data_IF_060353072604
#
_entry.id   IF_060353072604
#
_cell.length_a   1.000
_cell.length_b   1.000
_cell.length_c   1.000
_cell.angle_alpha   90.00
_cell.angle_beta   90.00
_cell.angle_gamma   90.00
#
_symmetry.space_group_name_H-M   'P 1'
#
loop_
_entity.id
_entity.type
_entity.pdbx_description
1 polymer ?
#
# COMPACT_ATOMS: atom_id res chain seq x y z
N UNK A 1 1.12 68.82 25.08
CA UNK A 1 -0.33 67.48 24.58
C UNK A 1 0.45 66.40 24.03
N UNK A 2 1.38 65.58 24.30
CA UNK A 2 2.05 64.19 23.51
C UNK A 2 1.18 63.50 23.07
N UNK A 3 1.34 63.25 21.43
CA UNK A 3 0.59 61.85 20.82
C UNK A 3 0.82 61.05 20.99
N UNK A 4 -0.11 60.22 21.34
CA UNK A 4 0.15 58.82 21.50
C UNK A 4 0.48 57.71 19.81
N UNK A 5 1.10 57.92 19.57
CA UNK A 5 1.30 56.29 18.07
C UNK A 5 0.83 55.29 18.71
N UNK A 6 -0.29 54.25 18.36
CA UNK A 6 -0.76 53.12 18.80
C UNK A 6 -0.26 52.66 17.32
N UNK A 7 0.67 51.56 17.87
CA UNK A 7 1.66 50.85 17.00
C UNK A 7 0.46 49.52 17.09
N UNK A 8 -0.66 49.02 15.90
CA UNK A 8 -1.14 47.70 15.69
C UNK A 8 -0.04 46.95 15.37
N UNK A 9 -0.07 46.14 16.51
CA UNK A 9 1.00 44.38 16.12
C UNK A 9 -0.16 43.84 15.47
N UNK A 10 -0.42 43.20 14.18
CA UNK A 10 -0.62 42.59 13.48
C UNK A 10 -0.13 41.09 13.70
N UNK A 11 -0.52 40.04 14.49
CA UNK A 11 -0.66 39.10 14.90
C UNK A 11 -1.12 38.35 13.81
N UNK A 12 -0.44 38.16 12.37
CA UNK A 12 0.11 36.78 11.70
C UNK A 12 0.04 35.41 12.20
N UNK A 13 -1.10 35.04 12.79
CA UNK A 13 -1.50 33.32 13.27
C UNK A 13 -1.27 32.79 12.40
N UNK A 14 0.41 32.14 11.99
CA UNK A 14 0.44 31.09 11.24
C UNK A 14 -0.31 29.85 11.68
N UNK A 15 -1.17 29.17 11.33
CA UNK A 15 -1.93 27.91 11.60
C UNK A 15 -0.87 26.82 10.90
N UNK A 16 -0.42 26.44 11.65
CA UNK A 16 0.33 25.39 10.91
C UNK A 16 -0.71 24.02 11.21
N UNK A 17 -1.47 23.97 9.62
CA UNK A 17 -1.90 22.63 9.98
C UNK A 17 -1.11 21.35 10.14
N UNK A 18 -0.94 21.20 10.62
CA UNK A 18 -0.41 19.60 11.01
C UNK A 18 -1.87 18.65 11.41
N UNK A 19 -1.47 17.86 10.06
CA UNK A 19 -2.74 16.82 10.40
C UNK A 19 -3.01 16.08 11.68
N UNK A 20 -3.46 16.61 12.14
CA UNK A 20 -3.53 15.88 13.57
C UNK A 20 -3.99 14.30 13.05
N UNK A 21 -3.39 12.97 13.16
CA UNK A 21 -4.15 11.60 12.93
C UNK A 21 -3.98 11.37 14.70
N UNK A 22 -4.72 10.14 14.93
CA UNK A 22 -4.90 9.19 16.37
C UNK A 22 -3.68 7.79 15.62
N UNK A 23 -3.24 7.85 16.43
CA UNK A 23 -2.09 6.61 16.27
C UNK A 23 -2.65 5.09 17.35
N UNK A 24 -3.07 3.94 16.76
CA UNK A 24 -3.40 3.19 17.48
C UNK A 24 -3.05 1.54 17.13
N UNK A 25 -3.27 0.35 17.63
CA UNK A 25 -3.31 -1.13 17.63
C UNK A 25 -4.60 -1.77 17.27
N UNK A 26 -5.04 -2.42 16.59
CA UNK A 26 -5.79 -3.55 16.10
C UNK A 26 -5.16 -4.85 16.66
N UNK A 27 -6.23 -5.73 17.00
CA UNK A 27 -5.75 -7.24 17.30
C UNK A 27 -6.74 -7.61 16.35
N UNK A 28 -5.90 -8.72 15.36
CA UNK A 28 -6.23 -10.01 15.00
C UNK A 28 -5.83 -11.26 15.81
N UNK A 29 -6.24 -11.60 16.70
CA UNK A 29 -5.53 -12.47 17.67
C UNK A 29 -3.75 -12.11 18.28
N UNK A 30 -3.29 -13.00 18.10
CA UNK A 30 -2.30 -12.40 18.60
C UNK A 30 -1.36 -11.45 17.51
N UNK A 31 -1.62 -10.99 16.54
CA UNK A 31 -1.35 -10.39 15.46
C UNK A 31 -2.08 -9.07 15.53
N UNK A 32 -0.77 -7.96 16.03
CA UNK A 32 -1.11 -6.68 16.46
C UNK A 32 -0.94 -5.79 15.33
N UNK A 33 -1.77 -4.99 14.76
CA UNK A 33 -1.68 -4.31 13.78
C UNK A 33 -1.86 -3.04 13.86
N UNK A 34 -0.41 -1.43 13.20
CA UNK A 34 -0.36 -0.69 13.81
C UNK A 34 -1.15 0.15 13.04
N UNK A 35 -1.95 1.83 13.19
CA UNK A 35 -2.73 2.22 12.26
C UNK A 35 -2.52 3.30 12.70
N UNK A 36 -2.80 4.25 11.37
CA UNK A 36 -3.02 6.09 11.97
C UNK A 36 -4.51 5.95 11.30
N UNK A 37 -5.13 7.16 12.10
CA UNK A 37 -6.46 7.42 12.00
C UNK A 37 -6.43 8.95 11.81
N UNK A 38 -6.61 9.63 10.46
CA UNK A 38 -6.84 11.00 10.08
C UNK A 38 -7.94 11.64 10.24
N UNK A 39 -7.81 12.78 10.62
CA UNK A 39 -9.09 13.28 10.11
C UNK A 39 -10.34 13.10 11.51
N UNK A 40 -11.52 14.08 11.14
CA UNK A 40 -12.29 14.06 12.61
C UNK A 40 -13.01 12.89 12.06
N UNK A 41 -13.21 12.46 13.50
CA UNK A 41 -14.41 10.67 13.52
C UNK A 41 -15.62 11.40 12.63
N UNK A 42 -15.96 11.91 12.66
CA UNK A 42 -16.95 12.52 11.26
C UNK A 42 -17.61 12.38 9.97
N UNK A 43 -15.57 12.41 9.55
CA UNK A 43 -15.44 12.00 8.07
C UNK A 43 -15.69 10.73 7.57
N UNK A 44 -16.31 10.54 6.27
CA UNK A 44 -16.39 9.51 5.94
C UNK A 44 -15.15 8.17 5.90
N UNK A 45 -14.80 6.88 6.24
CA UNK A 45 -13.91 6.31 6.68
C UNK A 45 -13.66 5.46 5.04
N UNK A 46 -12.31 5.87 5.29
CA UNK A 46 -11.85 4.99 3.81
C UNK A 46 -10.54 4.14 4.53
N UNK A 47 -10.79 3.40 4.55
CA UNK A 47 -9.20 2.13 4.63
C UNK A 47 -8.35 1.86 3.42
N UNK A 48 -7.20 2.36 3.56
CA UNK A 48 -6.39 2.25 2.66
C UNK A 48 -5.42 1.39 2.93
N UNK A 49 -4.90 0.07 2.26
CA UNK A 49 -4.28 -0.88 2.21
C UNK A 49 -3.17 -1.16 1.35
N UNK A 50 -1.82 -1.18 1.73
CA UNK A 50 -0.49 -0.74 1.17
C UNK A 50 -0.13 -1.94 0.34
N UNK A 51 0.73 -1.72 -0.70
CA UNK A 51 1.41 -2.48 -1.12
C UNK A 51 2.46 -3.38 -0.17
N UNK A 52 3.33 -4.30 -0.74
CA UNK A 52 4.61 -4.99 -0.59
C UNK A 52 5.75 -4.04 -0.27
N UNK A 53 5.54 -4.73 0.88
CA UNK A 53 6.92 -3.65 1.95
C UNK A 53 6.68 -2.61 2.36
N UNK A 54 5.36 -1.80 1.56
CA UNK A 54 5.06 -0.64 2.40
C UNK A 54 4.14 -0.12 3.48
N UNK A 55 4.76 1.02 4.25
CA UNK A 55 4.26 1.13 6.01
C UNK A 55 3.03 1.97 5.51
N UNK A 56 2.38 2.27 6.97
CA UNK A 56 1.61 3.24 6.97
C UNK A 56 1.78 4.76 6.49
N UNK A 57 2.93 5.12 6.54
CA UNK A 57 3.87 6.87 6.52
C UNK A 57 4.57 6.61 5.15
N UNK A 58 3.97 5.58 4.09
CA UNK A 58 4.36 5.42 2.29
C UNK A 58 3.18 5.69 1.43
N UNK A 59 2.24 6.39 2.28
CA UNK A 59 1.16 6.61 1.38
C UNK A 59 1.35 8.16 0.94
N UNK A 60 1.00 8.92 -0.39
CA UNK A 60 1.43 10.27 -0.47
C UNK A 60 1.10 11.26 0.21
N UNK A 61 1.11 12.09 1.15
CA UNK A 61 0.56 12.91 1.70
C UNK A 61 -0.29 13.83 0.51
N UNK A 62 -0.11 14.09 -0.85
CA UNK A 62 -1.41 14.69 -1.13
C UNK A 62 -2.04 13.68 -1.77
N UNK A 63 -2.14 12.67 -1.53
CA UNK A 63 -3.82 11.95 -1.48
C UNK A 63 -4.30 11.69 -0.39
N UNK A 64 -3.93 12.13 0.75
CA UNK A 64 -4.27 11.94 2.21
C UNK A 64 -4.88 12.58 2.13
N UNK A 65 -3.93 13.96 2.19
CA UNK A 65 -4.84 15.50 2.06
C UNK A 65 -6.33 15.76 1.24
N UNK A 66 -5.59 15.12 0.18
CA UNK A 66 -6.67 15.91 -1.02
C UNK A 66 -8.08 14.44 -0.62
N UNK A 67 -8.20 13.76 -0.02
CA UNK A 67 -9.08 12.95 0.71
C UNK A 67 -9.83 13.37 2.05
N UNK A 68 -8.94 13.87 3.06
CA UNK A 68 -9.12 15.07 4.37
C UNK A 68 -10.07 16.00 3.90
N UNK A 69 -9.17 17.03 3.22
CA UNK A 69 -9.70 18.41 2.70
C UNK A 69 -11.41 18.17 1.72
N UNK A 70 -11.63 16.85 0.79
CA UNK A 70 -13.37 16.54 0.94
C UNK A 70 -13.70 15.74 1.97
N UNK A 71 -13.61 15.91 2.94
CA UNK A 71 -14.48 15.06 4.03
C UNK A 71 -14.33 13.41 4.29
N UNK A 72 -13.41 12.70 3.41
CA UNK A 72 -13.05 12.01 3.99
C UNK A 72 -12.17 11.45 5.13
N UNK A 73 -12.14 10.65 5.80
CA UNK A 73 -11.37 9.90 7.11
C UNK A 73 -10.27 8.85 6.62
N UNK A 74 -9.59 9.28 6.36
CA UNK A 74 -8.37 8.36 5.58
C UNK A 74 -7.65 7.21 6.95
N UNK A 75 -7.88 5.99 6.75
CA UNK A 75 -7.31 5.03 8.06
C UNK A 75 -6.04 4.17 7.06
N UNK A 76 -4.43 4.60 7.43
CA UNK A 76 -3.91 3.89 6.83
C UNK A 76 -2.96 2.86 7.89
N UNK A 77 -2.51 1.51 7.43
CA UNK A 77 -1.57 0.84 8.22
C UNK A 77 -0.79 0.46 7.76
N UNK A 78 0.33 -0.45 8.83
CA UNK A 78 1.17 -1.13 8.70
C UNK A 78 0.72 -2.57 8.47
N UNK A 79 0.81 -3.27 7.27
CA UNK A 79 0.68 -5.16 7.27
C UNK A 79 1.36 -6.13 8.15
N UNK A 80 0.98 -6.77 8.54
CA UNK A 80 1.99 -7.72 9.45
C UNK A 80 2.94 -8.03 8.77
N UNK A 81 4.08 -8.11 9.35
CA UNK A 81 5.55 -7.52 8.61
C UNK A 81 6.22 -6.63 7.74
N UNK A 82 5.23 -5.59 8.58
CA UNK A 82 6.11 -4.03 8.03
C UNK A 82 5.96 -3.03 9.29
N UNK A 83 6.69 -1.89 9.26
CA UNK A 83 6.66 -1.23 10.10
C UNK A 83 6.75 -1.27 11.80
N UNK A 84 5.23 -1.02 12.43
CA UNK A 84 5.00 -1.18 13.72
C UNK A 84 4.04 -2.59 14.07
N UNK A 85 3.58 -3.27 13.49
CA UNK A 85 2.87 -4.49 13.22
C UNK A 85 3.29 -5.64 13.99
N UNK A 86 3.20 -6.62 14.04
CA UNK A 86 3.45 -7.88 14.29
C UNK A 86 4.55 -8.36 13.47
N UNK A 87 5.83 -8.70 13.77
CA UNK A 87 6.63 -9.38 13.08
C UNK A 87 6.75 -11.02 13.11
N UNK A 88 6.24 -12.03 12.78
CA UNK A 88 6.50 -13.12 12.72
C UNK A 88 7.87 -13.61 12.94
N UNK A 89 8.21 -14.21 13.75
CA UNK A 89 9.81 -14.80 13.97
C UNK A 89 9.06 -16.35 13.24
N UNK A 90 10.34 -16.67 12.29
CA UNK A 90 9.87 -18.27 11.73
C UNK A 90 11.60 -18.43 11.83
N UNK A 91 11.71 -19.78 11.96
CA UNK A 91 13.16 -20.45 11.97
C UNK A 91 13.51 -20.55 10.29
N UNK A 92 12.50 -20.94 9.37
CA UNK A 92 12.40 -20.51 7.82
C UNK A 92 13.19 -19.41 7.17
N UNK A 93 13.29 -18.16 8.13
CA UNK A 93 13.70 -16.54 7.95
C UNK A 93 15.09 -16.23 8.65
N UNK A 94 15.75 -17.26 9.56
CA UNK A 94 16.74 -17.21 10.48
C UNK A 94 17.68 -17.28 9.42
N UNK A 95 18.81 -16.02 9.63
CA UNK A 95 20.03 -16.05 8.37
C UNK A 95 20.35 -17.54 7.48
N UNK A 96 20.60 -18.42 8.84
CA UNK A 96 21.42 -19.53 7.86
C UNK A 96 20.19 -20.13 7.11
N UNK A 97 18.66 -19.92 6.99
CA UNK A 97 17.92 -20.49 6.29
C UNK A 97 17.49 -20.08 5.54
N UNK A 98 17.15 -18.50 5.45
CA UNK A 98 16.48 -17.37 4.89
C UNK A 98 16.81 -17.62 3.39
N UNK A 99 18.01 -17.79 2.60
CA UNK A 99 18.52 -18.19 1.10
C UNK A 99 17.75 -18.89 0.53
N UNK A 100 17.98 -20.62 1.31
CA UNK A 100 17.55 -21.72 1.09
C UNK A 100 16.26 -21.61 1.26
N UNK A 101 15.09 -21.17 2.05
CA UNK A 101 13.86 -20.66 2.11
C UNK A 101 13.20 -19.88 0.52
N UNK A 102 14.02 -18.74 0.54
CA UNK A 102 13.95 -17.82 -0.50
C UNK A 102 13.75 -18.50 -1.84
N UNK A 103 15.34 -19.13 -1.91
CA UNK A 103 15.30 -20.06 -3.73
C UNK A 103 14.78 -21.07 -3.89
N UNK A 104 14.04 -22.03 -2.41
CA UNK A 104 13.42 -22.87 -2.81
C UNK A 104 11.98 -22.60 -3.15
N UNK A 105 11.43 -21.22 -2.85
CA UNK A 105 9.75 -20.56 -2.72
C UNK A 105 9.98 -20.26 -4.81
N UNK A 106 11.23 -19.96 -5.05
CA UNK A 106 10.90 -19.30 -6.41
C UNK A 106 11.13 -20.51 -7.25
N UNK A 107 11.63 -21.17 -7.06
CA UNK A 107 11.97 -22.78 -7.61
C UNK A 107 10.63 -23.70 -7.95
N UNK A 108 10.02 -23.34 -6.61
CA UNK A 108 8.58 -24.43 -6.50
C UNK A 108 7.31 -23.35 -7.03
N UNK A 109 7.54 -22.46 -7.36
CA UNK A 109 7.06 -21.04 -8.25
C UNK A 109 7.07 -21.21 -9.77
N UNK A 110 8.63 -21.48 -9.90
CA UNK A 110 8.37 -21.92 -11.66
C UNK A 110 7.67 -22.92 -11.94
N UNK A 111 8.04 -24.24 -11.17
CA UNK A 111 7.77 -25.31 -11.14
C UNK A 111 6.19 -25.33 -10.84
N UNK A 112 5.45 -24.40 -10.32
CA UNK A 112 3.62 -24.65 -10.21
C UNK A 112 3.52 -25.73 -8.91
N UNK A 113 4.66 -25.86 -7.90
CA UNK A 113 4.87 -26.48 -7.37
C UNK A 113 3.68 -25.61 -5.90
N UNK A 114 2.90 -26.51 -5.20
CA UNK A 114 2.28 -25.59 -3.50
C UNK A 114 3.45 -24.75 -2.80
N UNK A 115 3.30 -23.79 -2.69
CA UNK A 115 3.89 -22.91 -1.82
C UNK A 115 3.03 -23.07 -0.47
N UNK A 116 4.10 -23.08 1.15
CA UNK A 116 3.33 -22.79 1.92
C UNK A 116 3.90 -21.35 2.70
N UNK A 117 3.01 -20.67 2.34
CA UNK A 117 3.39 -19.19 3.21
C UNK A 117 3.18 -19.58 4.67
N UNK A 118 3.62 -18.37 5.55
CA UNK A 118 3.60 -18.85 6.87
C UNK A 118 2.38 -17.77 7.34
N UNK A 119 1.73 -17.47 6.62
CA UNK A 119 0.25 -16.32 6.73
C UNK A 119 -0.16 -16.46 4.84
N UNK A 120 -1.31 -16.45 5.09
CA UNK A 120 -2.04 -15.77 3.60
C UNK A 120 -2.32 -14.69 2.95
N UNK A 121 -2.72 -14.00 2.06
CA UNK A 121 -3.45 -12.90 1.84
C UNK A 121 -4.74 -12.40 2.52
N UNK A 122 -5.51 -14.21 2.37
CA UNK A 122 -6.87 -13.86 3.47
C UNK A 122 -7.14 -13.25 4.91
N UNK A 123 -5.33 -13.84 5.34
CA UNK A 123 -4.62 -13.35 6.78
C UNK A 123 -4.71 -11.91 6.92
N UNK A 124 -4.30 -11.35 6.23
CA UNK A 124 -3.73 -10.13 5.83
C UNK A 124 -5.53 -9.22 5.81
N UNK A 125 -6.64 -9.74 5.34
CA UNK A 125 -7.87 -9.05 5.15
C UNK A 125 -8.41 -9.02 6.31
N UNK A 126 -8.46 -10.19 6.96
CA UNK A 126 -8.89 -10.51 8.26
C UNK A 126 -8.23 -9.00 9.34
N UNK A 127 -6.67 -8.85 8.80
CA UNK A 127 -6.06 -8.21 9.97
C UNK A 127 -6.58 -6.36 9.58
N UNK A 128 -7.18 -5.80 8.30
CA UNK A 128 -8.04 -4.84 7.93
C UNK A 128 -8.99 -4.72 8.26
N UNK A 129 -10.01 -6.24 8.50
CA UNK A 129 -11.07 -5.72 9.14
C UNK A 129 -11.13 -5.69 10.82
N UNK A 130 -9.94 -6.19 11.25
CA UNK A 130 -10.23 -6.16 12.74
C UNK A 130 -9.62 -4.20 12.97
N UNK A 131 -8.82 -3.58 12.62
CA UNK A 131 -8.92 -2.44 12.38
C UNK A 131 -10.04 -1.47 12.25
N UNK A 132 -11.07 -1.88 11.09
CA UNK A 132 -12.49 -1.34 11.27
C UNK A 132 -13.69 -2.05 12.25
N UNK A 133 -13.19 -2.85 13.40
CA UNK A 133 -13.80 -3.35 14.82
C UNK A 133 -13.29 -2.84 15.33
N UNK A 134 -11.86 -2.72 15.83
CA UNK A 134 -11.50 -1.48 17.04
C UNK A 134 -11.86 -0.04 16.29
N UNK A 135 -12.19 0.39 15.50
CA UNK A 135 -12.68 1.94 15.56
C UNK A 135 -14.18 1.76 15.56
N UNK A 136 -14.66 0.68 15.70
CA UNK A 136 -15.92 0.73 15.27
C UNK A 136 -16.43 1.25 14.35
N UNK A 137 -16.25 0.84 13.39
CA UNK A 137 -16.66 1.51 11.98
C UNK A 137 -17.31 0.15 11.60
N UNK A 138 -18.45 1.00 11.24
CA UNK A 138 -19.34 -0.32 10.39
C UNK A 138 -18.89 -0.71 8.84
N UNK A 139 -19.19 0.51 8.08
CA UNK A 139 -18.70 0.52 6.86
C UNK A 139 -17.85 1.75 6.19
N UNK A 140 -16.82 1.33 5.64
CA UNK A 140 -16.00 2.03 4.77
C UNK A 140 -15.79 2.09 3.16
N UNK A 141 -15.01 2.95 2.76
CA UNK A 141 -14.62 2.84 1.52
C UNK A 141 -13.32 2.69 1.59
N UNK A 142 -12.59 1.54 0.13
CA UNK A 142 -11.52 0.64 0.59
C UNK A 142 -10.89 0.65 -0.65
N UNK A 143 -9.53 1.29 -0.66
CA UNK A 143 -8.58 1.22 -1.31
C UNK A 143 -7.27 0.30 -1.19
N UNK A 144 -6.97 0.32 -2.13
CA UNK A 144 -6.08 -0.91 -2.26
C UNK A 144 -4.69 -0.79 -3.16
N UNK A 145 -3.40 -0.70 -2.46
CA UNK A 145 -2.47 -0.70 -4.06
C UNK A 145 -1.76 -1.81 -4.25
N UNK A 146 -1.29 -2.35 -5.60
CA UNK A 146 -0.24 -3.50 -5.47
C UNK A 146 -1.23 -4.87 -4.84
N UNK A 147 0.36 -4.96 -4.18
CA UNK A 147 -0.20 -6.31 -3.14
C UNK A 147 -1.62 -6.06 -1.84
N UNK A 148 -1.68 -5.05 -1.63
CA UNK A 148 -2.49 -4.24 -0.80
C UNK A 148 -4.13 -4.23 -1.62
N UNK A 149 -4.06 -4.15 -3.32
CA UNK A 149 -4.85 -4.46 -3.79
C UNK A 149 -5.66 -5.62 -4.01
N UNK A 150 -4.44 -6.71 -3.92
CA UNK A 150 -4.72 -7.85 -3.97
C UNK A 150 -5.66 -8.73 -2.07
N UNK A 151 -5.45 -8.31 -1.77
CA UNK A 151 -6.12 -8.20 0.10
C UNK A 151 -7.35 -7.23 -0.21
N UNK A 152 -7.52 -5.98 -0.90
CA UNK A 152 -8.65 -5.41 -1.06
C UNK A 152 -9.85 -6.01 -1.41
N UNK A 153 -9.33 -7.35 -2.67
CA UNK A 153 -10.05 -7.97 -3.56
C UNK A 153 -10.72 -8.85 -2.56
N UNK A 154 -9.63 -9.30 -1.72
CA UNK A 154 -10.38 -10.34 -0.90
C UNK A 154 -11.22 -9.83 0.69
N UNK A 155 -11.25 -8.89 0.55
CA UNK A 155 -12.07 -7.78 1.56
C UNK A 155 -13.53 -7.70 1.05
N UNK A 156 -13.29 -6.89 0.13
CA UNK A 156 -14.76 -6.39 -0.98
C UNK A 156 -15.59 -7.70 -1.34
N UNK A 157 -15.06 -8.93 -1.33
CA UNK A 157 -15.74 -9.96 -2.07
C UNK A 157 -16.44 -10.44 -0.78
N UNK A 158 -15.36 -11.13 0.33
CA UNK A 158 -15.35 -12.05 1.80
C UNK A 158 -16.39 -10.57 2.36
N UNK A 159 -16.31 -9.73 2.48
CA UNK A 159 -16.93 -8.77 3.63
C UNK A 159 -17.57 -7.44 3.14
N UNK A 160 -18.52 -7.81 2.08
CA UNK A 160 -19.58 -7.06 1.40
C UNK A 160 -20.32 -6.27 1.89
N UNK A 161 -21.12 -6.10 2.77
CA UNK A 161 -21.48 -5.72 3.91
C UNK A 161 -20.87 -4.36 4.42
N UNK A 162 -19.16 -4.68 4.46
CA UNK A 162 -18.72 -3.57 5.30
C UNK A 162 -18.03 -2.80 4.16
N UNK A 163 -17.95 -2.77 2.58
CA UNK A 163 -17.69 -1.71 2.12
C UNK A 163 -18.75 -1.09 0.93
N UNK A 164 -18.39 0.51 0.89
CA UNK A 164 -19.11 1.36 0.70
C UNK A 164 -18.74 1.31 -1.22
N UNK A 165 -17.52 1.72 -1.57
CA UNK A 165 -17.01 1.16 -2.56
C UNK A 165 -15.72 0.69 -2.33
N UNK A 166 -14.68 0.35 -3.61
CA UNK A 166 -13.67 -0.33 -3.73
C UNK A 166 -12.92 0.68 -5.33
N UNK A 167 -11.75 0.71 -4.22
CA UNK A 167 -10.67 1.35 -5.54
C UNK A 167 -9.31 0.72 -5.66
N UNK A 168 -9.32 0.26 -6.83
CA UNK A 168 -8.10 -0.69 -6.68
C UNK A 168 -6.96 -0.44 -7.92
N UNK A 169 -5.96 0.07 -7.42
CA UNK A 169 -4.40 0.99 -8.08
C UNK A 169 -3.30 -0.19 -8.01
N UNK A 170 -2.93 -0.55 -9.31
CA UNK A 170 -2.19 -0.83 -10.09
C UNK A 170 -1.44 -2.22 -9.60
N UNK A 171 -3.09 -2.99 -9.31
CA UNK A 171 -2.96 -4.45 -8.31
C UNK A 171 -3.35 -5.76 -9.73
N UNK A 172 -3.72 -6.97 -9.65
CA UNK A 172 -3.70 -8.03 -10.21
C UNK A 172 -5.06 -8.98 -9.37
N UNK A 173 -5.42 -9.66 -10.45
CA UNK A 173 -6.30 -10.75 -9.76
C UNK A 173 -6.01 -11.97 -10.04
N UNK A 174 -4.87 -12.44 -10.12
CA UNK A 174 -4.45 -13.51 -10.32
C UNK A 174 -3.02 -13.60 -9.04
N UNK A 175 -3.01 -14.92 -9.29
CA UNK A 175 -1.60 -15.34 -8.72
C UNK A 175 -0.73 -14.89 -9.85
N UNK A 176 0.72 -14.23 -9.38
CA UNK A 176 1.69 -13.67 -10.53
C UNK A 176 2.10 -15.00 -11.32
N UNK A 177 2.22 -14.75 -12.38
CA UNK A 177 2.84 -15.59 -13.73
C UNK A 177 4.28 -15.14 -13.66
N UNK A 178 5.25 -16.63 -13.83
CA UNK A 178 6.92 -16.39 -14.37
C UNK A 178 6.51 -15.58 -15.49
N UNK A 179 5.59 -15.70 -16.91
CA UNK A 179 5.58 -15.46 -18.11
C UNK A 179 5.28 -14.06 -17.91
N UNK A 180 4.24 -13.72 -17.03
CA UNK A 180 3.14 -12.30 -16.70
C UNK A 180 3.89 -11.10 -16.24
N UNK A 181 4.97 -11.98 -14.51
CA UNK A 181 5.05 -11.23 -13.43
C UNK A 181 6.05 -9.89 -14.17
N UNK A 182 6.95 -9.25 -13.20
CA UNK A 182 7.24 -8.32 -13.42
C UNK A 182 8.47 -8.13 -13.96
N UNK A 183 8.73 -7.09 -15.36
CA UNK A 183 9.60 -6.67 -16.13
C UNK A 183 11.30 -7.49 -15.64
N UNK A 184 12.24 -8.08 -16.61
CA UNK A 184 13.54 -8.43 -15.94
C UNK A 184 14.33 -7.86 -14.77
N UNK A 185 14.39 -6.67 -15.29
CA UNK A 185 15.17 -5.65 -14.35
C UNK A 185 14.61 -5.52 -12.97
N UNK A 186 12.91 -5.26 -12.53
CA UNK A 186 12.63 -4.96 -11.73
C UNK A 186 12.30 -6.20 -11.03
N UNK A 187 12.35 -7.65 -11.44
CA UNK A 187 12.67 -9.12 -11.02
C UNK A 187 13.83 -8.76 -10.56
N UNK A 188 15.36 -8.75 -11.50
CA UNK A 188 16.55 -9.07 -11.03
C UNK A 188 16.28 -8.11 -9.10
N UNK A 189 15.70 -6.75 -9.60
CA UNK A 189 16.20 -6.09 -8.24
C UNK A 189 15.21 -6.37 -7.12
N UNK A 190 14.09 -6.64 -7.32
CA UNK A 190 13.69 -7.86 -5.84
C UNK A 190 14.15 -9.04 -5.20
N UNK A 191 14.49 -9.65 -6.41
CA UNK A 191 15.16 -11.13 -5.99
C UNK A 191 16.76 -10.85 -5.00
N UNK A 192 17.49 -9.56 -6.42
CA UNK A 192 18.19 -9.70 -5.32
C UNK A 192 18.48 -8.44 -4.20
N UNK A 193 17.15 -8.29 -3.13
CA UNK A 193 17.41 -7.97 -1.99
C UNK A 193 17.56 -8.34 -0.85
N UNK A 194 18.91 -9.08 -0.97
CA UNK A 194 20.00 -9.29 0.09
C UNK A 194 19.83 -8.38 0.96
N UNK A 195 19.79 -8.97 2.15
CA UNK A 195 19.85 -7.63 3.04
C UNK A 195 21.30 -7.57 3.46
N UNK A 196 22.27 -6.46 3.45
CA UNK A 196 23.36 -6.47 3.80
C UNK A 196 22.93 -6.44 5.14
N UNK A 197 23.13 -6.87 6.22
CA UNK A 197 22.63 -6.69 7.86
C UNK A 197 23.58 -5.43 7.73
N UNK A 198 25.10 -5.22 7.34
CA UNK A 198 25.81 -4.12 7.64
C UNK A 198 25.19 -3.01 6.86
N UNK A 199 24.73 -2.88 5.93
CA UNK A 199 24.07 -1.99 4.78
C UNK A 199 24.30 -0.33 5.73
N UNK A 200 24.56 0.54 5.36
CA UNK A 200 25.06 1.81 6.18
C UNK A 200 23.31 2.40 5.66
N UNK A 201 22.46 3.48 6.75
CA UNK A 201 21.32 4.51 6.05
C UNK A 201 21.75 4.60 4.59
N UNK A 202 22.60 5.62 4.46
CA UNK A 202 22.64 5.73 2.98
C UNK A 202 22.34 4.24 1.99
N UNK A 203 22.95 3.31 1.83
CA UNK A 203 23.44 2.78 0.87
C UNK A 203 21.81 2.05 0.98
N UNK A 204 20.73 1.79 2.76
CA UNK A 204 19.22 1.74 1.98
C UNK A 204 18.52 2.63 1.40
N UNK A 205 18.93 3.76 1.44
CA UNK A 205 18.48 5.05 0.99
C UNK A 205 18.25 5.07 -0.39
N UNK A 206 19.61 4.84 -1.27
CA UNK A 206 20.09 4.53 -2.20
C UNK A 206 19.28 3.29 -2.88
N UNK A 207 19.34 2.41 -2.66
CA UNK A 207 18.69 0.99 -2.97
C UNK A 207 17.30 1.16 -2.86
N UNK A 208 16.28 1.81 -1.90
CA UNK A 208 15.25 2.60 -2.21
C UNK A 208 14.77 3.26 -3.34
N UNK A 209 15.58 4.58 -3.56
CA UNK A 209 15.92 5.14 -4.48
C UNK A 209 15.66 4.24 -5.63
N UNK A 210 17.07 3.36 -6.39
CA UNK A 210 16.67 2.86 -7.46
C UNK A 210 15.56 1.45 -7.72
N UNK A 211 14.65 1.49 -6.66
CA UNK A 211 13.73 0.46 -6.69
C UNK A 211 12.39 1.60 -7.22
N UNK A 212 12.34 2.75 -6.69
CA UNK A 212 11.35 3.74 -7.05
C UNK A 212 11.67 4.56 -8.20
N UNK A 213 12.74 5.11 -8.74
CA UNK A 213 13.08 5.67 -10.34
C UNK A 213 12.94 4.22 -10.90
N UNK A 214 12.87 3.31 -10.78
CA UNK A 214 12.43 2.17 -11.74
C UNK A 214 11.27 1.80 -12.12
N UNK A 215 10.44 1.76 -11.10
CA UNK A 215 8.40 1.45 -10.97
C UNK A 215 7.93 2.82 -10.78
N UNK A 216 8.77 3.92 -10.72
CA UNK A 216 7.73 5.34 -10.77
C UNK A 216 8.00 5.97 -11.96
N UNK A 217 7.53 7.18 -12.10
CA UNK A 217 7.04 7.88 -13.33
C UNK A 217 8.18 8.89 -14.02
N UNK A 218 8.65 8.15 -14.97
CA UNK A 218 9.72 8.19 -15.71
C UNK A 218 10.51 10.04 -15.05
N UNK A 219 11.39 9.95 -15.22
CA UNK A 219 12.29 11.12 -15.32
C UNK A 219 11.69 12.05 -13.75
N UNK A 220 10.64 11.24 -12.79
CA UNK A 220 10.33 12.01 -11.59
C UNK A 220 11.80 12.16 -10.51
N UNK A 221 12.00 13.20 -10.02
CA UNK A 221 13.03 13.47 -9.45
C UNK A 221 12.79 13.01 -7.84
N UNK A 222 13.88 12.07 -7.70
CA UNK A 222 13.98 11.72 -5.93
C UNK A 222 14.96 12.03 -5.61
N UNK A 223 15.73 13.25 -5.51
CA UNK A 223 16.51 13.18 -5.25
C UNK A 223 16.34 14.65 -4.27
N UNK A 224 15.45 14.33 -3.31
CA UNK A 224 14.50 15.63 -2.68
C UNK A 224 15.10 15.21 -1.02
N UNK A 225 14.93 16.31 -0.16
CA UNK A 225 14.83 16.25 1.33
C UNK A 225 13.76 15.56 1.44
N UNK A 226 12.55 15.56 1.41
CA UNK A 226 11.46 14.88 1.61
C UNK A 226 11.40 13.28 1.57
N UNK A 227 11.99 13.35 0.06
CA UNK A 227 12.38 11.51 0.09
C UNK A 227 13.15 10.59 0.86
N UNK A 228 14.46 11.68 0.76
CA UNK A 228 15.27 11.35 2.07
C UNK A 228 14.60 11.37 3.40
N UNK A 229 14.07 11.67 4.00
CA UNK A 229 13.48 12.05 5.16
C UNK A 229 12.77 10.74 5.33
N UNK A 230 11.70 10.88 4.70
CA UNK A 230 10.68 9.31 4.55
C UNK A 230 11.53 8.00 4.38
N UNK A 231 12.53 8.42 3.48
CA UNK A 231 12.88 6.69 3.72
C UNK A 231 14.24 6.89 4.95
N UNK A 232 14.43 7.43 5.78
CA UNK A 232 15.14 7.25 6.98
C UNK A 232 13.78 6.82 8.12
N UNK A 233 12.58 7.63 8.07
CA UNK A 233 11.74 7.12 8.87
C UNK A 233 11.35 5.63 8.84
N UNK A 234 11.24 5.17 7.13
CA UNK A 234 11.10 4.06 6.93
C UNK A 234 11.79 2.99 7.03
N UNK A 235 12.80 3.13 7.12
CA UNK A 235 13.94 2.22 7.52
C UNK A 235 14.49 2.35 9.30
N UNK A 236 14.20 3.00 9.90
CA UNK A 236 14.11 3.43 11.55
C UNK A 236 13.09 2.16 11.60
N UNK A 237 11.80 2.59 11.71
CA UNK A 237 10.13 1.79 11.70
C UNK A 237 10.71 0.66 11.37
N UNK A 238 10.82 0.27 10.13
CA UNK A 238 11.34 -1.20 9.88
C UNK A 238 12.03 -2.38 10.78
N UNK A 239 13.26 -1.20 11.22
CA UNK A 239 14.23 -2.13 12.12
C UNK A 239 15.09 -2.90 11.31
N UNK A 240 15.79 -3.36 11.83
CA UNK A 240 17.05 -4.29 10.91
C UNK A 240 16.62 -5.35 10.30
N UNK A 241 15.33 -6.06 10.78
CA UNK A 241 15.08 -7.22 10.03
C UNK A 241 14.13 -7.06 8.98
N UNK A 242 14.38 -7.36 7.78
CA UNK A 242 13.80 -7.45 6.52
C UNK A 242 13.13 -8.68 6.17
N UNK A 243 13.44 -9.80 6.51
CA UNK A 243 12.43 -10.64 6.35
C UNK A 243 11.32 -10.75 6.14
N UNK A 244 10.60 -9.98 7.00
CA UNK A 244 9.21 -9.71 6.45
C UNK A 244 8.44 -9.44 5.25
N UNK A 245 9.52 -8.46 4.16
CA UNK A 245 8.90 -8.35 2.82
C UNK A 245 9.15 -9.80 2.48
N UNK A 246 10.43 -10.73 2.50
CA UNK A 246 9.81 -12.21 2.15
C UNK A 246 9.17 -13.13 2.09
N UNK A 247 8.21 -13.00 3.57
CA UNK A 247 7.28 -13.79 3.95
C UNK A 247 6.28 -13.49 3.43
N UNK A 248 6.08 -11.67 3.35
CA UNK A 248 4.99 -11.27 1.92
C UNK A 248 4.90 -11.35 0.66
N UNK A 249 6.25 -11.96 0.23
CA UNK A 249 6.59 -12.12 -1.25
C UNK A 249 5.88 -14.07 -0.84
N UNK A 250 6.01 -14.65 0.05
CA UNK A 250 5.56 -16.00 -0.19
C UNK A 250 4.08 -16.18 0.14
N UNK A 251 3.41 -15.34 0.92
CA UNK A 251 2.00 -15.28 0.86
C UNK A 251 1.60 -14.79 -0.17
N UNK A 252 2.12 -13.94 -1.89
CA UNK A 252 1.60 -13.30 -2.66
C UNK A 252 1.39 -14.53 -3.78
N UNK A 253 3.26 -15.19 -3.59
CA UNK A 253 3.56 -16.44 -4.12
C UNK A 253 2.35 -17.64 -4.31
N UNK A 254 2.08 -18.12 -2.49
CA UNK A 254 1.25 -19.21 -2.41
C UNK A 254 -0.04 -19.02 -2.33
N UNK A 255 -0.61 -17.83 -2.46
CA UNK A 255 -2.11 -17.57 -2.58
C UNK A 255 -3.04 -18.29 -3.79
N UNK A 256 -3.80 -18.47 -3.28
CA UNK A 256 -4.64 -19.32 -4.50
C UNK A 256 -5.21 -17.76 -5.63
N UNK A 257 -5.59 -18.32 -6.83
CA UNK A 257 -6.15 -17.43 -7.56
C UNK A 257 -7.48 -16.86 -7.27
N UNK A 258 -7.52 -15.34 -7.32
CA UNK A 258 -9.23 -14.92 -6.27
C UNK A 258 -9.59 -14.82 -7.47
N UNK A 259 -10.15 -15.47 -8.85
CA UNK A 259 -10.85 -15.16 -9.94
C UNK A 259 -12.46 -15.32 -9.15
N UNK A 260 -12.32 -16.40 -8.42
CA UNK A 260 -13.91 -17.06 -8.29
C UNK A 260 -14.13 -15.28 -6.98
N UNK A 261 -13.42 -15.21 -6.02
CA UNK A 261 -13.90 -13.93 -5.21
C UNK A 261 -14.19 -12.63 -5.86
N UNK A 262 -13.11 -11.98 -7.15
CA UNK A 262 -13.39 -10.98 -7.62
C UNK A 262 -14.67 -11.09 -8.70
N UNK A 263 -15.01 -12.29 -8.76
CA UNK A 263 -16.40 -12.01 -9.87
C UNK A 263 -17.87 -11.44 -8.66
N UNK A 264 -17.67 -12.10 -7.53
CA UNK A 264 -18.44 -12.08 -6.31
C UNK A 264 -18.74 -10.71 -5.99
N UNK A 265 -17.49 -9.97 -6.29
CA UNK A 265 -17.89 -8.31 -5.55
C UNK A 265 -18.55 -7.23 -6.36
N UNK A 266 -19.68 -6.93 -5.34
CA UNK A 266 -20.75 -6.33 -5.71
C UNK A 266 -20.36 -5.12 -5.49
N UNK A 267 -19.73 -4.48 -4.46
CA UNK A 267 -19.01 -2.81 -4.62
C UNK A 267 -18.97 -2.12 -5.77
N UNK A 268 -19.30 -1.07 -6.05
CA UNK A 268 -18.81 0.11 -7.01
C UNK A 268 -17.58 0.05 -7.54
N UNK A 269 -16.75 -0.43 -8.24
CA UNK A 269 -15.43 -0.32 -8.12
C UNK A 269 -14.48 0.72 -9.15
N UNK A 270 -13.65 1.68 -8.69
CA UNK A 270 -12.76 2.11 -9.81
C UNK A 270 -11.52 1.44 -9.69
N UNK A 271 -10.98 1.12 -11.07
CA UNK A 271 -9.59 0.37 -11.54
C UNK A 271 -8.69 1.57 -11.79
N UNK A 272 -7.56 1.95 -11.43
CA UNK A 272 -6.76 2.32 -12.11
C UNK A 272 -5.34 2.20 -12.15
N UNK A 273 -4.55 2.22 -13.19
CA UNK A 273 -3.79 1.52 -13.23
C UNK A 273 -2.40 1.99 -14.84
N UNK A 274 -1.70 2.07 -14.40
CA UNK A 274 -0.49 2.51 -15.46
C UNK A 274 -0.54 1.75 -16.79
N UNK A 275 -0.21 2.29 -18.05
CA UNK A 275 -0.05 1.33 -19.37
C UNK A 275 1.46 0.94 -19.29
N UNK A 276 2.42 1.33 -18.71
CA UNK A 276 3.81 0.80 -19.03
C UNK A 276 4.11 0.38 -17.74
N UNK A 277 3.36 0.24 -16.74
CA UNK A 277 3.52 -0.48 -15.30
C UNK A 277 4.49 -1.90 -15.66
N UNK A 278 5.89 -1.62 -14.65
CA UNK A 278 6.81 -2.51 -15.07
C UNK A 278 7.07 -3.72 -14.09
N UNK A 279 5.84 -3.60 -13.00
CA UNK A 279 5.82 -4.38 -11.71
C UNK A 279 4.55 -5.41 -12.16
N UNK A 280 3.55 -4.89 -12.59
CA UNK A 280 2.26 -5.31 -12.69
C UNK A 280 1.63 -5.01 -14.13
N UNK A 281 1.94 -5.72 -14.59
CA UNK A 281 1.34 -5.46 -16.11
C UNK A 281 -0.21 -5.51 -16.72
N UNK A 282 -0.47 -3.98 -17.29
CA UNK A 282 -1.71 -3.59 -17.56
C UNK A 282 -2.84 -4.32 -17.73
N UNK A 283 -2.34 -5.47 -18.46
CA UNK A 283 -3.43 -6.57 -18.94
C UNK A 283 -4.16 -7.07 -17.70
N UNK A 284 -3.33 -6.93 -16.66
CA UNK A 284 -4.14 -7.65 -15.07
C UNK A 284 -5.20 -6.33 -14.81
N UNK A 285 -5.17 -4.60 -15.14
CA UNK A 285 -6.29 -4.37 -14.80
C UNK A 285 -7.91 -4.55 -15.76
N UNK A 286 -7.57 -4.60 -16.74
CA UNK A 286 -8.29 -5.34 -18.07
C UNK A 286 -8.67 -6.43 -17.73
N UNK A 287 -7.99 -7.24 -17.44
CA UNK A 287 -8.69 -8.49 -16.78
C UNK A 287 -9.91 -8.68 -15.68
N UNK A 288 -9.38 -7.72 -14.71
CA UNK A 288 -10.47 -6.85 -13.74
C UNK A 288 -11.25 -6.91 -13.68
N UNK A 289 -11.32 -5.46 -15.02
CA UNK A 289 -12.61 -4.81 -15.21
C UNK A 289 -13.26 -5.64 -15.91
N UNK A 290 -12.95 -6.77 -16.51
CA UNK A 290 -13.96 -7.76 -17.10
C UNK A 290 -14.42 -8.81 -16.42
N UNK A 291 -13.89 -9.09 -14.79
CA UNK A 291 -14.51 -9.86 -13.69
C UNK A 291 -15.46 -9.19 -13.00
N UNK A 292 -15.26 -7.81 -12.12
CA UNK A 292 -15.61 -7.12 -11.58
C UNK A 292 -17.08 -6.69 -12.42
N UNK A 293 -18.39 -7.07 -12.30
CA UNK A 293 -19.66 -6.53 -12.94
C UNK A 293 -19.59 -4.68 -12.69
N UNK A 294 -19.42 -4.55 -11.86
CA UNK A 294 -19.59 -2.94 -11.35
C UNK A 294 -18.56 -1.68 -11.63
N UNK A 295 -17.60 -1.84 -12.09
CA UNK A 295 -16.05 -1.72 -12.48
C UNK A 295 -16.13 -0.48 -13.55
N UNK A 296 -15.64 0.27 -13.34
CA UNK A 296 -15.04 1.43 -14.49
C UNK A 296 -13.34 1.02 -14.42
N UNK A 297 -12.63 1.38 -15.65
CA UNK A 297 -11.23 1.35 -15.58
C UNK A 297 -10.58 2.16 -16.21
N UNK A 298 -9.73 3.11 -15.71
CA UNK A 298 -8.75 4.09 -16.09
C UNK A 298 -7.29 3.50 -16.01
N UNK A 299 -6.60 3.56 -17.93
CA UNK A 299 -5.46 3.51 -17.66
C UNK A 299 -5.02 4.94 -18.38
N UNK A 300 -3.96 4.66 -17.45
CA UNK A 300 -2.78 6.40 -17.49
C UNK A 300 -1.46 6.16 -18.37
N UNK A 301 -1.15 6.41 -19.52
CA UNK A 301 -0.62 6.40 -20.14
C UNK A 301 1.34 6.98 -19.31
N UNK A 302 1.03 8.47 -18.44
CA UNK A 302 2.69 8.32 -17.88
C UNK A 302 2.22 7.96 -16.19
N UNK A 303 1.65 7.19 -15.90
CA UNK A 303 1.56 6.48 -14.66
C UNK A 303 2.32 5.23 -14.86
N UNK A 304 3.14 4.70 -14.19
CA UNK A 304 3.97 3.18 -14.15
C UNK A 304 3.16 2.36 -13.13
N UNK A 305 3.99 2.48 -11.60
CA UNK A 305 3.46 1.54 -10.84
C UNK A 305 3.02 2.93 -9.76
N UNK A 306 3.36 3.65 -9.33
CA UNK A 306 3.43 4.70 -8.18
C UNK A 306 2.43 5.85 -8.81
N UNK A 307 2.07 6.45 -7.66
CA UNK A 307 0.86 7.60 -8.02
C UNK A 307 1.62 8.94 -7.68
N UNK A 308 2.49 9.59 -8.34
CA UNK A 308 3.39 10.67 -8.15
C UNK A 308 2.24 11.80 -8.33
N UNK A 309 2.82 12.91 -7.46
CA UNK A 309 1.85 13.96 -7.71
C UNK A 309 1.30 14.62 -9.21
N UNK A 310 2.16 14.70 -10.67
CA UNK A 310 1.98 14.63 -11.54
C UNK A 310 0.37 13.53 -12.21
N UNK A 311 1.11 12.26 -11.36
CA UNK A 311 -0.34 10.87 -12.05
C UNK A 311 -1.56 11.54 -11.21
N UNK A 312 -1.48 11.61 -9.97
CA UNK A 312 -2.37 11.66 -9.11
C UNK A 312 -3.43 12.68 -9.50
N UNK A 313 -2.63 13.73 -10.12
CA UNK A 313 -3.92 15.02 -10.89
C UNK A 313 -4.68 14.60 -11.64
N UNK A 314 -4.36 13.45 -12.51
CA UNK A 314 -4.75 12.59 -13.80
C UNK A 314 -6.41 11.88 -13.18
N UNK A 315 -6.17 12.26 -12.29
CA UNK A 315 -8.05 10.57 -11.72
C UNK A 315 -8.13 11.25 -10.42
N UNK A 316 -7.52 12.15 -9.82
CA UNK A 316 -8.27 12.88 -8.47
C UNK A 316 -9.64 13.03 -8.31
N UNK A 317 -10.00 13.51 -9.59
CA UNK A 317 -11.40 13.80 -9.44
C UNK A 317 -12.22 12.49 -9.82
N UNK A 318 -12.09 11.61 -10.74
CA UNK A 318 -12.77 10.50 -10.85
C UNK A 318 -12.30 9.58 -9.37
N UNK A 319 -11.34 9.49 -8.58
CA UNK A 319 -11.43 9.28 -7.80
C UNK A 319 -12.66 9.73 -6.66
N UNK A 320 -12.67 10.97 -6.33
CA UNK A 320 -13.68 11.80 -5.67
C UNK A 320 -15.46 11.56 -6.23
N UNK A 321 -15.62 11.85 -7.47
CA UNK A 321 -16.41 11.32 -8.24
C UNK A 321 -16.68 9.25 -7.85
N UNK A 322 -16.33 8.99 -7.52
CA UNK A 322 -16.51 7.22 -7.14
C UNK A 322 -16.61 7.48 -5.76
N UNK A 323 -15.88 7.93 -5.17
CA UNK A 323 -16.25 8.04 -3.59
C UNK A 323 -17.62 8.22 -2.90
N UNK A 324 -18.32 9.44 -3.73
CA UNK A 324 -19.38 10.37 -3.60
C UNK A 324 -20.61 9.37 -4.02
N UNK A 325 -21.12 8.03 -5.16
CA UNK A 325 -21.28 7.63 -5.16
C UNK A 325 -21.68 6.54 -3.78
#
# INVERSE_FOLDING_TARGET
MPFYKYIFITIITFSINTQAWEEGFAYNGDIRIAYRDYGPSTGDPILLVQGLGGQLINWPDHLLDFLIDNGYRPIVFDNRDTGLSTRLNSDLFSDENRSKTINSTYIRYFLRLPIKPPYTLDDMANDSIAILDQLAIEKSHLLGMSMGGMIAQIIAANHQDRIKSFTLIASSTDTPSPINGPTRDVRKLLMNRSSNPNATMDERIERSRKIFTLIGLEGYDLNTEEFYNKSVESIQRAGPDDSGFSRQIMAILGSKNRIKKVKSIEAQTLIIHGKDDPLIKVKNAYKANRLIKNSQLIVLSEMRHMIEPPVFDQFKEDLLKHLAK
#
